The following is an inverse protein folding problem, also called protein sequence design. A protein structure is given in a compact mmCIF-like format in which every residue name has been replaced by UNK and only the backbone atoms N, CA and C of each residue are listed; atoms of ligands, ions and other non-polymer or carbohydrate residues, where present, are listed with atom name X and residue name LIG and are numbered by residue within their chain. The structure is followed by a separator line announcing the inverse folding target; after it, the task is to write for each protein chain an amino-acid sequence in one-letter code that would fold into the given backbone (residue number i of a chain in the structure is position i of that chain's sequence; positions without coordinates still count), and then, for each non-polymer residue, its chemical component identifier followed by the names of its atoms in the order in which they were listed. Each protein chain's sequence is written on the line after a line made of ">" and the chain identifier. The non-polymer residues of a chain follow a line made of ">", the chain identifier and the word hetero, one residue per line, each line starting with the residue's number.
data_IF_658744700929
#
_entry.id   IF_658744700929
#
_cell.length_a   1.000
_cell.length_b   1.000
_cell.length_c   1.000
_cell.angle_alpha   90.00
_cell.angle_beta   90.00
_cell.angle_gamma   90.00
#
_symmetry.space_group_name_H-M   'P 1'
#
loop_
_entity.id
_entity.type
_entity.pdbx_description
1 polymer ?
#
# COMPACT_ATOMS: atom_id res chain seq x y z
N UNK A 1 -41.84 -12.28 -30.34
CA UNK A 1 -41.06 -13.54 -29.81
C UNK A 1 -40.02 -14.10 -30.96
N UNK A 2 -39.11 -13.31 -30.38
CA UNK A 2 -37.35 -13.60 -31.07
C UNK A 2 -36.58 -14.71 -30.44
N UNK A 3 -36.53 -15.60 -31.01
CA UNK A 3 -35.72 -16.79 -30.44
C UNK A 3 -34.48 -16.78 -30.82
N UNK A 4 -33.85 -15.84 -29.41
CA UNK A 4 -32.71 -16.11 -29.14
C UNK A 4 -32.64 -17.59 -27.96
N UNK A 5 -32.04 -18.74 -28.77
CA UNK A 5 -31.99 -19.43 -28.19
C UNK A 5 -31.01 -19.11 -26.39
N UNK A 6 -31.66 -19.89 -25.53
CA UNK A 6 -30.84 -19.42 -24.27
C UNK A 6 -29.33 -19.77 -23.81
N UNK A 7 -29.19 -20.06 -25.03
CA UNK A 7 -27.32 -19.89 -25.52
C UNK A 7 -26.66 -18.61 -25.80
N UNK A 8 -26.21 -17.94 -25.74
CA UNK A 8 -25.91 -16.49 -25.14
C UNK A 8 -26.18 -15.54 -24.30
N UNK A 9 -26.10 -15.47 -23.22
CA UNK A 9 -26.37 -14.11 -22.22
C UNK A 9 -25.90 -13.50 -22.08
N UNK A 10 -24.68 -13.21 -22.58
CA UNK A 10 -23.83 -11.99 -22.19
C UNK A 10 -23.38 -11.31 -23.88
N UNK A 11 -23.87 -9.66 -24.14
CA UNK A 11 -23.26 -9.32 -25.04
C UNK A 11 -21.84 -8.57 -24.77
N UNK A 12 -20.52 -9.25 -24.93
CA UNK A 12 -19.19 -8.31 -24.58
C UNK A 12 -19.08 -6.96 -25.49
N UNK A 13 -18.73 -5.94 -25.23
CA UNK A 13 -18.27 -4.97 -26.24
C UNK A 13 -17.16 -4.82 -25.71
N UNK A 14 -15.76 -4.23 -26.75
CA UNK A 14 -14.43 -4.53 -26.20
C UNK A 14 -13.98 -3.61 -27.36
N UNK A 15 -12.70 -2.89 -26.80
CA UNK A 15 -11.98 -1.36 -27.37
C UNK A 15 -10.47 -1.80 -27.57
N UNK A 16 -9.90 -2.47 -28.46
CA UNK A 16 -8.66 -3.31 -28.36
C UNK A 16 -7.78 -2.16 -29.06
N UNK A 17 -6.64 -1.64 -28.60
CA UNK A 17 -5.74 -0.88 -29.10
C UNK A 17 -4.75 -1.79 -30.21
N UNK A 18 -5.16 -0.52 -31.18
CA UNK A 18 -4.05 -1.73 -32.26
C UNK A 18 -3.17 -0.48 -33.05
N UNK A 19 -2.10 -0.68 -32.48
CA UNK A 19 -0.59 -0.11 -33.16
C UNK A 19 -0.59 1.47 -32.51
N UNK A 20 0.41 1.27 -31.38
CA UNK A 20 1.07 2.46 -31.49
C UNK A 20 2.20 2.94 -32.36
N UNK A 21 1.78 3.62 -33.84
CA UNK A 21 2.77 3.90 -34.32
C UNK A 21 3.65 5.22 -33.79
N UNK A 22 4.71 5.04 -33.51
CA UNK A 22 6.07 6.46 -33.05
C UNK A 22 5.81 7.25 -34.07
N UNK A 23 5.32 7.72 -34.33
CA UNK A 23 6.17 8.52 -35.22
C UNK A 23 7.12 9.55 -34.80
N UNK A 24 8.57 9.13 -35.23
CA UNK A 24 9.57 9.96 -35.12
C UNK A 24 10.17 11.13 -35.20
N UNK A 25 9.61 11.51 -35.77
CA UNK A 25 9.57 13.23 -36.86
C UNK A 25 8.79 14.21 -36.23
N UNK A 26 7.64 14.15 -35.60
CA UNK A 26 6.69 15.39 -34.93
C UNK A 26 7.11 14.72 -33.91
N UNK A 27 6.80 15.78 -32.52
CA UNK A 27 6.47 15.40 -30.85
C UNK A 27 5.32 15.59 -30.33
N UNK A 28 4.23 16.38 -31.62
CA UNK A 28 2.76 15.97 -31.41
C UNK A 28 1.79 15.38 -32.02
N UNK A 29 0.92 14.44 -30.54
CA UNK A 29 0.49 13.17 -31.03
C UNK A 29 0.35 12.04 -31.69
N UNK A 30 0.44 11.23 -30.88
CA UNK A 30 0.50 10.07 -30.92
C UNK A 30 -1.12 9.63 -31.25
N UNK A 31 -1.85 9.23 -32.54
CA UNK A 31 -2.91 8.75 -32.61
C UNK A 31 -2.94 7.63 -32.24
N UNK A 32 -3.64 6.65 -31.24
CA UNK A 32 -3.43 6.00 -31.01
C UNK A 32 -5.11 5.07 -31.83
N UNK A 33 -4.99 4.14 -32.65
CA UNK A 33 -5.85 3.39 -33.37
C UNK A 33 -6.46 2.45 -32.16
N UNK A 34 -7.92 2.30 -32.20
CA UNK A 34 -8.68 1.24 -31.47
C UNK A 34 -9.59 0.82 -32.30
N UNK A 35 -9.64 -0.87 -32.18
CA UNK A 35 -10.32 -1.80 -33.11
C UNK A 35 -11.24 -1.81 -32.18
N UNK A 36 -12.48 -1.86 -32.12
CA UNK A 36 -14.32 -1.94 -31.35
C UNK A 36 -14.59 -3.16 -32.03
N UNK A 37 -15.28 -3.88 -31.17
CA UNK A 37 -16.04 -5.29 -31.69
C UNK A 37 -17.45 -5.81 -30.32
N UNK A 38 -17.45 -6.74 -30.91
CA UNK A 38 -18.51 -7.26 -30.20
C UNK A 38 -18.45 -9.26 -30.17
N UNK A 39 -18.29 -9.19 -28.87
CA UNK A 39 -18.64 -10.61 -28.83
C UNK A 39 -19.71 -11.14 -27.86
N UNK A 40 -20.73 -12.58 -28.15
CA UNK A 40 -21.46 -13.33 -27.32
C UNK A 40 -20.81 -14.29 -26.66
N UNK A 41 -21.51 -14.60 -25.15
CA UNK A 41 -20.92 -15.50 -24.53
C UNK A 41 -21.96 -15.92 -23.44
N UNK A 42 -21.52 -17.14 -23.27
CA UNK A 42 -22.43 -18.11 -22.12
C UNK A 42 -22.43 -17.65 -20.51
N UNK A 43 -20.96 -17.26 -20.40
CA UNK A 43 -20.58 -17.20 -19.07
C UNK A 43 -19.28 -15.86 -19.33
N UNK A 44 -19.19 -14.91 -18.45
CA UNK A 44 -18.25 -13.73 -18.28
C UNK A 44 -17.23 -13.91 -17.20
N UNK A 45 -16.41 -14.00 -17.04
CA UNK A 45 -14.96 -13.58 -15.61
C UNK A 45 -14.58 -12.09 -16.06
N UNK A 46 -14.93 -11.82 -15.13
CA UNK A 46 -14.38 -10.13 -14.68
C UNK A 46 -13.34 -10.32 -13.77
N UNK A 47 -11.84 -10.58 -14.38
CA UNK A 47 -10.87 -10.89 -13.70
C UNK A 47 -9.81 -9.52 -13.63
N UNK A 48 -10.54 -8.41 -13.76
CA UNK A 48 -9.44 -6.95 -14.14
C UNK A 48 -8.42 -6.46 -13.11
N UNK A 49 -8.34 -7.29 -11.80
CA UNK A 49 -7.61 -6.54 -10.78
C UNK A 49 -7.96 -5.24 -10.46
N UNK A 50 -7.29 -4.68 -9.92
CA UNK A 50 -7.79 -3.57 -9.26
C UNK A 50 -7.06 -2.34 -9.70
N UNK A 51 -7.44 -1.06 -9.36
CA UNK A 51 -6.77 -0.30 -9.64
C UNK A 51 -5.46 0.46 -9.31
N UNK A 52 -4.46 -0.35 -8.73
CA UNK A 52 -3.23 0.09 -8.25
C UNK A 52 -2.58 -0.27 -9.48
N UNK A 53 -1.21 0.58 -9.65
CA UNK A 53 -0.27 0.20 -10.42
C UNK A 53 -1.19 1.01 -11.82
N UNK A 54 -1.81 1.76 -12.47
CA UNK A 54 -2.16 2.20 -13.56
C UNK A 54 -0.88 2.16 -14.81
N UNK A 55 0.03 2.08 -14.71
CA UNK A 55 1.33 2.69 -15.65
C UNK A 55 1.28 1.00 -16.17
N UNK A 56 1.31 -0.01 -15.49
CA UNK A 56 1.11 -1.31 -15.44
C UNK A 56 -0.31 -1.83 -15.64
N UNK A 57 -1.47 -1.20 -15.94
CA UNK A 57 -2.57 -1.20 -16.51
C UNK A 57 -3.56 -1.70 -15.89
N UNK A 58 -3.13 -1.20 -14.20
CA UNK A 58 -4.55 -0.86 -12.85
C UNK A 58 -5.45 0.11 -13.52
N UNK A 59 -6.73 -0.28 -13.28
CA UNK A 59 -7.78 0.78 -13.72
C UNK A 59 -9.13 -0.09 -13.16
N UNK A 60 -10.32 1.33 -13.08
CA UNK A 60 -11.52 0.80 -12.46
C UNK A 60 -12.73 0.02 -12.87
N UNK A 61 -12.14 -0.20 -14.50
CA UNK A 61 -13.28 -0.96 -15.21
C UNK A 61 -13.94 -1.72 -14.67
N UNK A 62 -13.42 -3.28 -14.08
CA UNK A 62 -14.09 -4.26 -13.45
C UNK A 62 -15.24 -3.99 -12.85
N UNK A 63 -15.17 -2.73 -11.20
CA UNK A 63 -15.77 -2.13 -10.64
C UNK A 63 -16.65 -1.36 -11.46
N UNK A 64 -16.73 -0.88 -12.69
CA UNK A 64 -17.33 -0.10 -12.85
C UNK A 64 -18.60 -1.08 -13.54
N UNK A 65 -18.18 -1.96 -14.11
CA UNK A 65 -18.88 -3.16 -14.87
C UNK A 65 -19.74 -3.81 -13.99
N UNK A 66 -19.54 -4.51 -12.55
CA UNK A 66 -19.88 -5.36 -11.80
C UNK A 66 -20.91 -4.31 -11.17
N UNK A 67 -20.69 -2.85 -10.47
CA UNK A 67 -21.51 -1.76 -10.37
C UNK A 67 -23.00 -1.81 -11.01
N UNK A 68 -22.88 -1.78 -12.39
CA UNK A 68 -23.57 -1.57 -13.57
C UNK A 68 -24.46 -2.78 -13.57
N UNK A 69 -23.94 -3.75 -13.33
CA UNK A 69 -24.95 -5.44 -12.75
C UNK A 69 -25.72 -5.15 -12.10
N UNK A 70 -25.76 -4.64 -10.72
CA UNK A 70 -26.03 -4.93 -9.59
C UNK A 70 -25.30 -4.71 -8.21
N UNK A 71 -24.18 -4.60 -8.70
CA UNK A 71 -22.94 -5.32 -7.21
C UNK A 71 -22.74 -3.85 -6.39
N UNK A 72 -22.49 -3.97 -5.35
CA UNK A 72 -22.22 -3.12 -3.89
C UNK A 72 -20.78 -3.52 -4.49
N UNK A 73 -19.83 -2.04 -4.25
CA UNK A 73 -18.48 -2.08 -4.10
C UNK A 73 -18.34 -1.29 -3.05
N UNK A 74 -17.09 -1.57 -2.34
CA UNK A 74 -16.90 -0.98 -1.09
C UNK A 74 -15.64 0.03 -1.57
N UNK A 75 -15.58 1.10 -0.59
CA UNK A 75 -14.18 1.97 -0.47
C UNK A 75 -13.17 1.96 -1.02
N UNK A 76 -12.69 2.18 -2.66
CA UNK A 76 -11.42 1.77 -2.66
C UNK A 76 -10.26 2.60 -2.60
N UNK A 77 -9.20 2.27 -2.01
CA UNK A 77 -7.97 3.02 -1.27
C UNK A 77 -6.56 2.32 -1.66
N UNK A 78 -5.66 2.87 -1.71
CA UNK A 78 -4.71 2.64 -2.03
C UNK A 78 -3.99 1.52 -1.12
N UNK A 79 -3.60 0.19 -0.90
CA UNK A 79 -2.78 -0.52 -0.38
C UNK A 79 -1.51 -1.11 -0.22
N UNK A 80 -0.69 -0.88 1.15
CA UNK A 80 0.34 -1.43 0.67
C UNK A 80 0.99 -0.62 -0.24
N UNK A 81 1.23 0.53 0.21
CA UNK A 81 1.52 1.99 -0.13
C UNK A 81 2.67 2.72 0.88
N UNK A 82 3.18 3.55 -0.24
CA UNK A 82 4.22 4.18 0.82
C UNK A 82 3.98 5.61 1.18
N UNK A 83 4.39 6.06 2.36
CA UNK A 83 4.37 6.92 3.03
C UNK A 83 4.41 8.15 2.92
N UNK A 84 4.42 9.44 2.69
CA UNK A 84 4.93 10.73 2.31
C UNK A 84 4.90 11.53 4.05
N UNK A 85 5.78 12.38 4.24
CA UNK A 85 6.18 12.53 5.43
C UNK A 85 6.15 14.27 4.92
N UNK A 86 6.10 15.52 5.95
CA UNK A 86 5.17 16.75 5.77
C UNK A 86 7.16 17.41 5.58
N UNK A 87 8.13 16.70 6.25
CA UNK A 87 9.25 17.16 6.64
C UNK A 87 10.14 16.33 5.63
N UNK A 88 9.85 15.44 4.57
CA UNK A 88 11.03 14.52 3.95
C UNK A 88 12.15 15.19 3.72
N UNK A 89 12.10 16.72 3.59
CA UNK A 89 13.36 17.08 2.98
C UNK A 89 13.97 17.29 3.69
N UNK A 90 14.09 17.34 5.11
CA UNK A 90 14.80 17.40 6.25
C UNK A 90 15.75 16.26 6.01
N UNK A 91 15.00 15.28 5.68
CA UNK A 91 15.28 14.15 6.23
C UNK A 91 16.21 13.34 4.61
N UNK A 92 16.10 13.92 3.77
CA UNK A 92 16.81 13.42 2.15
C UNK A 92 18.23 12.87 2.33
N UNK A 93 18.94 13.20 3.50
CA UNK A 93 20.68 12.74 3.83
C UNK A 93 20.20 11.00 4.42
N UNK A 94 19.28 10.50 5.27
CA UNK A 94 18.78 9.39 5.36
C UNK A 94 17.79 8.16 3.89
N UNK A 95 18.06 9.01 2.78
CA UNK A 95 17.45 8.32 1.72
C UNK A 95 18.06 7.08 1.09
N UNK A 96 17.64 5.81 1.52
CA UNK A 96 17.93 4.61 1.04
C UNK A 96 18.57 3.92 2.41
N UNK A 97 18.56 4.15 3.38
CA UNK A 97 18.92 3.75 4.88
C UNK A 97 17.35 3.18 5.45
N UNK A 98 17.54 1.43 6.13
CA UNK A 98 16.88 1.11 6.61
C UNK A 98 16.93 0.76 7.96
N UNK A 99 16.17 0.75 8.96
CA UNK A 99 15.97 0.47 10.32
C UNK A 99 15.14 -0.39 10.42
N UNK A 100 15.61 -1.40 11.51
CA UNK A 100 14.30 -2.09 11.88
C UNK A 100 13.73 -1.27 13.28
N UNK A 101 12.29 -1.16 12.99
CA UNK A 101 11.77 -0.04 13.94
C UNK A 101 10.90 -0.74 14.30
N UNK A 102 9.48 -0.31 15.51
CA UNK A 102 7.93 -0.34 15.65
C UNK A 102 7.88 1.11 14.89
N UNK A 103 6.71 1.33 14.43
CA UNK A 103 5.99 2.52 14.23
C UNK A 103 4.23 2.16 14.39
N UNK A 104 3.41 3.43 14.72
CA UNK A 104 1.69 3.52 15.02
C UNK A 104 1.59 4.81 14.09
N UNK A 105 0.39 5.04 13.50
CA UNK A 105 -0.03 6.16 13.04
C UNK A 105 -1.08 6.62 14.52
N UNK A 106 -0.92 7.79 14.22
CA UNK A 106 -1.77 9.05 15.52
C UNK A 106 -2.35 9.83 14.80
N UNK A 107 -3.43 10.02 14.28
CA UNK A 107 -4.77 10.68 13.61
C UNK A 107 -4.84 11.92 14.61
N UNK A 108 -5.33 12.95 14.23
CA UNK A 108 -5.57 14.16 14.98
C UNK A 108 -7.06 13.90 15.20
N UNK A 109 -7.52 13.19 14.87
CA UNK A 109 -9.50 12.58 15.17
C UNK A 109 -9.03 11.89 16.36
N UNK A 110 -8.12 11.26 16.66
CA UNK A 110 -7.24 10.07 17.96
C UNK A 110 -7.63 8.79 17.70
N UNK A 111 -8.00 8.55 16.44
CA UNK A 111 -7.95 7.35 15.84
C UNK A 111 -6.62 6.89 16.12
N UNK A 112 -6.35 5.46 16.56
CA UNK A 112 -4.44 5.04 16.02
C UNK A 112 -4.75 3.64 15.55
N UNK A 113 -3.52 3.51 14.71
CA UNK A 113 -3.42 2.13 14.46
C UNK A 113 -2.49 1.08 15.24
N UNK A 114 -2.50 0.14 15.02
CA UNK A 114 -1.95 -0.86 15.47
C UNK A 114 -0.53 -0.82 15.53
N UNK A 115 0.27 -0.63 16.28
CA UNK A 115 1.91 -0.49 15.94
C UNK A 115 2.48 -1.88 15.41
N UNK A 116 2.95 -1.41 14.01
CA UNK A 116 3.29 -2.66 13.39
C UNK A 116 5.02 -2.56 13.51
N UNK A 117 5.93 -3.68 13.66
CA UNK A 117 6.79 -4.06 13.74
C UNK A 117 8.04 -4.21 12.50
N UNK A 118 9.01 -4.05 12.03
CA UNK A 118 9.59 -4.46 10.64
C UNK A 118 10.58 -3.21 10.21
N UNK A 119 11.11 -3.43 9.46
CA UNK A 119 12.15 -2.67 8.06
C UNK A 119 11.45 -1.78 7.76
N UNK A 120 11.95 -0.44 8.26
CA UNK A 120 11.39 0.65 7.47
C UNK A 120 12.29 1.48 7.02
N UNK A 121 12.40 1.90 5.70
CA UNK A 121 13.05 2.41 4.52
C UNK A 121 13.00 3.66 4.84
N UNK A 122 13.83 4.84 4.95
CA UNK A 122 13.96 6.41 5.05
C UNK A 122 14.19 6.50 3.21
N UNK A 123 13.10 7.35 2.93
CA UNK A 123 13.70 8.20 1.63
C UNK A 123 13.39 9.31 1.10
N UNK A 124 14.02 9.97 0.22
CA UNK A 124 13.54 11.28 -0.24
C UNK A 124 12.28 12.26 -0.54
N UNK A 125 10.99 11.40 0.34
CA UNK A 125 9.60 11.86 0.18
C UNK A 125 9.04 11.45 1.44
N UNK A 126 9.80 10.50 2.08
CA UNK A 126 8.90 9.52 3.41
C UNK A 126 9.63 8.55 3.93
N UNK A 127 8.76 7.85 4.17
CA UNK A 127 9.22 6.53 4.91
C UNK A 127 8.30 5.60 3.47
N UNK A 128 8.77 3.96 3.14
CA UNK A 128 8.87 2.94 2.51
C UNK A 128 9.25 1.28 3.09
N UNK A 129 9.04 0.97 2.46
CA UNK A 129 9.38 -0.88 3.13
C UNK A 129 7.95 -1.91 4.10
N UNK A 130 7.81 -2.77 4.07
CA UNK A 130 6.85 -3.51 4.21
C UNK A 130 6.06 -3.29 5.51
N UNK A 131 6.78 -2.83 6.71
CA UNK A 131 5.97 -2.17 7.92
C UNK A 131 5.18 -0.21 7.96
N UNK A 132 6.45 0.29 6.84
CA UNK A 132 5.54 1.22 6.78
C UNK A 132 4.28 1.88 5.91
N UNK A 133 4.62 0.74 4.89
CA UNK A 133 3.68 0.19 4.11
C UNK A 133 2.39 -0.36 4.31
N UNK A 134 2.06 -1.19 5.68
CA UNK A 134 1.04 -1.75 6.17
C UNK A 134 0.01 -0.63 6.97
N UNK A 135 1.08 1.00 7.47
CA UNK A 135 0.35 1.67 8.12
C UNK A 135 -0.73 2.15 7.29
N UNK A 136 0.10 2.26 6.27
CA UNK A 136 -1.06 3.18 4.81
C UNK A 136 -2.90 2.98 4.96
N UNK A 137 -3.23 1.36 5.20
CA UNK A 137 -4.46 1.45 5.50
C UNK A 137 -5.14 2.34 6.23
N UNK A 138 -4.39 2.05 7.44
CA UNK A 138 -5.19 3.76 8.71
C UNK A 138 -5.00 4.99 8.04
N UNK A 139 -3.81 5.13 7.52
CA UNK A 139 -4.04 6.84 6.72
C UNK A 139 -4.58 7.07 5.75
N UNK A 140 -5.04 5.88 4.79
CA UNK A 140 -5.92 6.45 3.78
C UNK A 140 -7.50 6.36 4.37
N UNK A 141 -7.78 5.36 5.35
CA UNK A 141 -9.15 5.62 6.00
C UNK A 141 -9.56 6.32 6.95
N UNK A 142 -8.72 7.00 7.47
CA UNK A 142 -8.44 8.53 8.46
C UNK A 142 -9.34 10.05 7.43
N UNK A 143 -10.10 10.09 7.37
CA UNK A 143 -10.85 11.34 6.51
C UNK A 143 -10.57 12.83 6.91
N UNK A 144 -10.02 12.73 8.32
CA UNK A 144 -9.28 14.02 8.36
C UNK A 144 -8.84 14.86 7.20
N UNK A 145 -8.83 15.45 6.98
CA UNK A 145 -8.46 16.46 6.16
C UNK A 145 -6.71 16.94 6.23
N UNK A 146 -6.24 16.75 7.73
CA UNK A 146 -4.50 17.04 7.95
C UNK A 146 -4.71 15.49 8.55
N UNK A 147 -3.50 14.95 8.29
CA UNK A 147 -3.41 13.70 8.22
C UNK A 147 -2.47 13.99 9.76
N UNK A 148 -2.15 13.12 10.61
CA UNK A 148 -1.70 12.80 11.85
C UNK A 148 -0.34 12.60 11.73
N UNK A 149 0.36 11.72 12.89
CA UNK A 149 1.66 11.77 12.51
C UNK A 149 2.12 9.84 12.75
N UNK A 150 3.44 9.39 12.38
CA UNK A 150 4.01 8.68 12.34
C UNK A 150 4.84 8.41 13.30
N UNK A 151 4.51 7.75 14.62
CA UNK A 151 5.44 7.72 16.15
C UNK A 151 6.10 6.36 16.02
N UNK A 152 7.72 6.52 15.85
CA UNK A 152 8.48 5.42 15.60
C UNK A 152 8.90 5.93 16.75
N UNK A 153 9.47 3.84 17.41
CA UNK A 153 10.23 3.42 17.84
C UNK A 153 11.25 3.32 17.42
N UNK A 154 12.67 3.69 17.27
CA UNK A 154 13.69 3.58 15.84
C UNK A 154 14.21 2.39 16.93
N UNK A 155 14.48 1.80 17.90
CA UNK A 155 15.43 0.95 18.50
C UNK A 155 13.99 -0.14 19.57
N UNK A 156 13.11 -0.46 19.04
CA UNK A 156 12.16 -1.11 19.77
C UNK A 156 12.82 -2.75 21.05
N UNK A 157 13.83 -3.12 20.75
CA UNK A 157 14.41 -4.01 21.56
C UNK A 157 15.11 -3.47 23.02
N UNK A 158 15.17 -2.22 23.00
CA UNK A 158 15.71 -1.98 24.31
C UNK A 158 15.13 -0.94 24.81
N UNK A 159 14.20 -1.34 25.82
CA UNK A 159 13.31 0.07 26.91
C UNK A 159 14.35 1.65 26.92
N UNK A 160 13.37 2.50 27.54
CA UNK A 160 14.06 3.59 27.18
C UNK A 160 14.79 3.73 28.35
N UNK A 161 14.81 3.31 29.46
CA UNK A 161 16.05 3.36 30.73
C UNK A 161 16.73 2.46 30.51
N UNK A 162 16.67 1.28 29.91
CA UNK A 162 18.47 0.41 29.32
C UNK A 162 18.66 1.62 28.07
N UNK A 163 18.56 1.85 26.84
CA UNK A 163 18.75 2.65 26.36
C UNK A 163 19.61 3.93 26.55
N UNK A 164 19.22 4.76 27.42
CA UNK A 164 19.37 5.73 28.62
C UNK A 164 20.84 5.30 28.97
N UNK A 165 20.83 4.19 29.60
CA UNK A 165 22.15 3.81 30.39
C UNK A 165 23.13 3.18 29.62
N UNK A 166 23.07 2.70 28.21
CA UNK A 166 23.64 2.31 27.60
C UNK A 166 24.12 3.77 26.75
N UNK A 167 23.64 4.62 26.68
CA UNK A 167 24.42 5.62 25.58
C UNK A 167 25.16 6.29 26.67
N UNK A 168 24.95 6.53 28.12
CA UNK A 168 25.65 7.35 29.30
C UNK A 168 27.06 6.53 29.36
N UNK A 169 27.05 5.43 29.40
CA UNK A 169 27.88 4.56 29.88
C UNK A 169 28.90 4.67 28.21
N UNK A 170 28.59 5.01 26.93
CA UNK A 170 29.51 5.39 25.77
C UNK A 170 30.15 6.36 25.82
N UNK A 171 29.30 7.40 26.31
CA UNK A 171 29.48 9.21 26.93
C UNK A 171 30.96 8.80 27.79
N UNK A 172 30.53 7.91 28.78
CA UNK A 172 31.57 7.69 30.17
C UNK A 172 33.16 7.04 29.36
N UNK A 173 32.87 6.14 28.52
CA UNK A 173 34.06 5.64 27.50
C UNK A 173 34.72 6.37 27.08
N UNK A 174 34.06 7.19 26.29
CA UNK A 174 34.37 8.02 24.99
C UNK A 174 34.24 9.39 25.08
N UNK A 175 34.40 10.30 26.53
CA UNK A 175 33.98 11.65 26.54
C UNK A 175 34.35 12.38 25.27
N UNK A 176 35.36 12.06 24.75
CA UNK A 176 35.47 12.82 23.53
C UNK A 176 35.04 13.10 22.20
N UNK A 177 34.16 12.02 22.44
CA UNK A 177 33.34 11.04 21.34
C UNK A 177 32.12 12.67 20.86
N UNK A 178 31.74 13.18 19.72
CA UNK A 178 30.38 14.10 19.75
C UNK A 178 29.21 12.47 19.50
N UNK A 179 27.80 13.44 19.29
CA UNK A 179 27.04 12.27 19.35
C UNK A 179 26.78 11.51 18.72
N UNK A 180 27.15 12.00 17.30
CA UNK A 180 27.05 10.98 15.95
C UNK A 180 28.20 10.15 16.01
N UNK A 181 29.22 9.87 16.64
CA UNK A 181 30.12 8.74 17.05
C UNK A 181 29.40 8.19 18.04
N UNK A 182 29.08 8.45 19.11
CA UNK A 182 28.32 7.83 20.28
C UNK A 182 27.44 6.94 20.33
N UNK A 183 26.53 7.23 18.54
CA UNK A 183 25.45 6.57 18.69
C UNK A 183 25.24 5.35 17.40
N UNK A 184 26.81 5.61 17.11
CA UNK A 184 27.42 4.49 15.66
C UNK A 184 27.12 3.00 16.28
N UNK A 185 26.14 2.23 15.84
CA UNK A 185 25.93 1.12 15.74
C UNK A 185 24.70 1.17 16.67
N UNK A 186 23.77 1.83 17.27
CA UNK A 186 22.16 1.79 17.74
C UNK A 186 21.42 1.80 16.03
N UNK A 187 22.21 3.29 15.49
CA UNK A 187 21.81 3.55 13.84
C UNK A 187 22.65 4.03 12.99
N UNK A 188 22.13 3.65 11.54
CA UNK A 188 22.74 4.42 10.74
C UNK A 188 23.51 5.60 10.92
N UNK A 189 24.34 6.11 9.91
CA UNK A 189 25.30 7.54 10.63
C UNK A 189 24.28 8.66 9.70
N UNK A 190 23.74 8.08 8.85
CA UNK A 190 23.13 9.51 8.25
C UNK A 190 21.29 9.45 8.39
N UNK A 191 20.88 8.27 9.23
CA UNK A 191 19.67 8.47 10.05
C UNK A 191 20.43 9.48 11.61
N UNK A 192 21.40 8.91 11.97
CA UNK A 192 22.00 9.67 12.90
C UNK A 192 21.84 11.24 13.25
N UNK A 193 22.84 11.38 11.87
CA UNK A 193 22.73 12.67 11.58
C UNK A 193 21.69 13.90 11.34
N UNK A 194 20.47 13.04 10.91
CA UNK A 194 19.68 13.90 10.36
C UNK A 194 18.51 13.93 12.04
N UNK A 195 18.81 12.73 12.78
CA UNK A 195 18.41 12.41 13.99
C UNK A 195 17.93 13.81 15.16
N UNK A 196 19.63 13.67 15.14
CA UNK A 196 20.47 14.84 15.85
C UNK A 196 20.01 16.22 15.61
N UNK A 197 19.90 16.39 14.23
CA UNK A 197 19.66 17.90 13.93
C UNK A 197 17.69 17.87 14.15
N UNK A 198 17.12 17.00 14.11
CA UNK A 198 16.08 17.08 14.44
C UNK A 198 15.75 17.29 15.73
N UNK A 199 16.41 16.86 16.73
CA UNK A 199 15.59 16.89 18.35
C UNK A 199 17.18 18.40 19.00
N UNK A 200 18.04 19.01 18.04
CA UNK A 200 18.58 19.89 18.50
C UNK A 200 18.23 21.32 17.96
N UNK A 201 16.98 20.87 17.27
CA UNK A 201 16.53 22.23 16.78
C UNK A 201 16.56 23.82 17.55
N UNK A 202 17.27 23.68 18.50
CA UNK A 202 16.99 24.74 19.80
C UNK A 202 18.19 24.58 20.61
N UNK A 203 18.48 23.90 21.15
CA UNK A 203 19.82 23.60 22.42
C UNK A 203 20.48 22.81 22.15
N UNK A 204 21.66 22.73 22.49
CA UNK A 204 22.55 21.79 22.49
C UNK A 204 22.22 20.71 23.67
N UNK A 205 22.04 19.62 23.03
CA UNK A 205 22.01 18.28 24.83
C UNK A 205 23.19 17.98 25.02
N UNK A 206 23.79 18.53 26.40
CA UNK A 206 24.58 17.72 27.08
C UNK A 206 24.94 16.30 27.20
N UNK A 207 26.41 15.87 27.67
CA UNK A 207 26.55 14.39 27.89
C UNK A 207 26.25 14.73 29.38
N UNK A 208 25.63 14.68 29.52
CA UNK A 208 24.76 14.29 31.09
C UNK A 208 23.98 13.18 30.95
N UNK A 209 23.81 12.43 32.11
CA UNK A 209 22.73 11.30 32.39
C UNK A 209 21.37 11.83 31.69
N UNK A 210 21.01 12.98 31.89
CA UNK A 210 19.64 13.46 31.43
C UNK A 210 19.51 13.94 30.00
N UNK A 211 20.72 14.46 29.82
CA UNK A 211 20.76 14.27 28.38
C UNK A 211 20.81 13.25 27.44
N UNK A 212 21.64 12.25 28.15
CA UNK A 212 21.27 10.70 27.51
C UNK A 212 19.81 9.88 27.15
N UNK A 213 18.91 10.61 28.52
CA UNK A 213 17.43 10.15 28.98
C UNK A 213 16.72 10.77 27.59
N UNK A 214 16.97 12.23 27.26
CA UNK A 214 16.56 12.85 26.17
C UNK A 214 16.21 12.22 24.90
N UNK A 215 17.96 12.11 24.63
CA UNK A 215 18.08 11.51 23.18
C UNK A 215 17.68 10.26 23.27
N UNK A 216 17.51 9.11 24.25
CA UNK A 216 17.04 7.73 24.04
C UNK A 216 15.11 7.84 24.18
N UNK A 217 14.59 8.83 24.74
CA UNK A 217 13.28 9.21 24.73
C UNK A 217 13.14 9.67 23.35
N UNK A 218 13.80 10.04 22.73
CA UNK A 218 13.41 10.66 21.17
C UNK A 218 13.87 9.58 20.42
N UNK A 219 14.67 8.89 20.69
CA UNK A 219 14.61 7.57 19.67
C UNK A 219 13.64 6.49 19.70
N UNK A 220 13.22 6.42 21.22
CA UNK A 220 11.38 5.65 21.19
C UNK A 220 10.50 6.17 20.85
N UNK A 221 10.21 7.64 20.39
CA UNK A 221 9.35 8.47 20.12
C UNK A 221 9.41 9.25 19.06
N UNK A 222 9.59 9.32 18.47
CA UNK A 222 10.56 10.18 17.45
C UNK A 222 8.84 10.36 16.43
N UNK A 223 8.28 11.54 16.93
CA UNK A 223 6.96 11.46 15.98
C UNK A 223 7.20 12.46 14.74
N UNK A 224 7.01 12.04 13.51
CA UNK A 224 6.83 12.66 12.27
C UNK A 224 5.32 13.06 11.92
N UNK A 225 5.00 13.80 11.19
CA UNK A 225 3.74 14.40 10.40
C UNK A 225 3.49 13.89 8.94
N UNK A 226 2.78 13.10 9.40
CA UNK A 226 1.88 12.14 7.61
C UNK A 226 1.37 13.50 6.69
N UNK A 227 2.12 13.91 5.53
CA UNK A 227 1.83 13.97 4.56
C UNK A 227 0.25 13.61 3.56
N UNK A 228 0.38 11.88 3.62
CA UNK A 228 -0.83 11.24 3.03
C UNK A 228 0.31 10.27 2.31
N UNK A 229 -0.20 9.07 1.62
CA UNK A 229 -0.08 8.44 1.02
C UNK A 229 0.63 8.53 -0.70
N UNK A 230 1.90 7.67 -0.70
CA UNK A 230 1.90 8.21 -2.52
C UNK A 230 0.58 7.42 -3.36
N UNK A 231 -0.02 7.17 -2.96
CA UNK A 231 -1.57 6.81 -4.14
C UNK A 231 -1.04 5.61 -4.82
N UNK A 232 -2.40 5.37 -5.89
CA UNK A 232 -2.64 3.98 -6.33
C UNK A 232 -0.97 3.98 -7.76
N UNK A 233 -0.37 4.57 -7.79
CA UNK A 233 0.71 4.49 -8.95
C UNK A 233 1.95 3.82 -8.19
N UNK A 234 1.89 4.01 -6.79
CA UNK A 234 2.98 3.45 -5.92
C UNK A 234 2.07 2.55 -4.96
N UNK A 235 1.22 2.17 -4.54
CA UNK A 235 0.62 0.88 -4.51
C UNK A 235 0.26 -0.35 -4.65
N UNK A 236 0.59 -1.54 -3.93
CA UNK A 236 0.61 -2.95 -5.00
C UNK A 236 -0.41 -3.36 -4.98
N UNK A 237 -1.10 -2.69 -4.42
CA UNK A 237 -2.74 -3.72 -4.51
C UNK A 237 -4.01 -2.44 -3.94
N UNK A 238 -4.95 -2.54 -4.53
CA UNK A 238 -5.76 -1.84 -4.12
C UNK A 238 -6.80 -2.75 -2.89
N UNK A 239 -7.41 -1.83 -1.94
CA UNK A 239 -8.03 -2.81 -0.79
C UNK A 239 -9.61 -1.93 -1.14
N UNK A 240 -10.72 -2.63 -0.86
CA UNK A 240 -11.72 -2.48 -1.21
C UNK A 240 -11.82 -2.98 -2.58
N UNK A 241 -12.97 -3.43 -2.64
CA UNK A 241 -14.11 -4.11 -3.93
C UNK A 241 -15.42 -4.04 -3.81
N UNK A 242 -15.45 -5.34 -4.56
CA UNK A 242 -16.83 -5.90 -5.17
C UNK A 242 -17.32 -6.67 -3.46
N UNK A 243 -18.32 -6.61 -2.95
CA UNK A 243 -18.90 -6.88 -1.93
C UNK A 243 -19.05 -8.75 -1.98
N UNK A 244 -17.85 -9.50 -0.80
CA UNK A 244 -17.84 -10.97 -0.90
C UNK A 244 -18.50 -11.40 -1.01
N UNK A 245 -20.48 -11.00 0.36
CA UNK A 245 -20.91 -11.49 0.20
C UNK A 245 -22.42 -11.63 -0.98
N UNK A 246 -21.88 -11.01 -1.91
CA UNK A 246 -22.83 -11.09 -3.06
C UNK A 246 -21.68 -11.85 -4.85
N UNK A 247 -20.99 -12.68 -3.69
CA UNK A 247 -20.23 -13.86 -4.46
C UNK A 247 -20.22 -15.08 -3.93
N UNK A 248 -20.58 -16.21 -4.45
CA UNK A 248 -20.35 -17.69 -3.72
C UNK A 248 -18.98 -18.06 -3.90
N UNK A 249 -18.97 -18.73 -2.89
CA UNK A 249 -17.09 -18.35 -2.47
C UNK A 249 -16.60 -20.13 -2.88
N UNK A 250 -17.80 -20.80 -3.22
CA UNK A 250 -17.57 -21.82 -3.74
C UNK A 250 -17.24 -21.94 -5.52
N UNK A 251 -17.87 -21.01 -6.25
CA UNK A 251 -17.75 -20.96 -7.51
C UNK A 251 -17.27 -19.63 -8.30
N UNK A 252 -16.85 -18.70 -6.89
CA UNK A 252 -16.98 -17.20 -7.60
C UNK A 252 -17.77 -16.58 -8.71
N UNK A 253 -19.27 -17.61 -8.66
CA UNK A 253 -20.26 -17.03 -9.06
C UNK A 253 -21.05 -15.95 -8.44
N UNK A 254 -21.65 -14.87 -9.23
CA UNK A 254 -22.31 -13.98 -9.06
C UNK A 254 -23.61 -14.48 -8.62
N UNK A 255 -24.19 -13.85 -7.17
CA UNK A 255 -25.52 -13.96 -6.59
C UNK A 255 -26.00 -13.04 -7.59
N UNK A 256 -26.06 -12.09 -7.92
CA UNK A 256 -26.81 -10.99 -8.40
C UNK A 256 -26.88 -11.45 -9.90
N UNK A 257 -25.86 -11.72 -10.74
CA UNK A 257 -26.02 -11.98 -11.71
C UNK A 257 -25.67 -13.67 -12.53
N UNK A 258 -26.51 -14.44 -12.56
CA UNK A 258 -26.24 -15.58 -13.31
C UNK A 258 -25.02 -15.58 -13.92
N UNK A 259 -24.06 -16.38 -14.10
CA UNK A 259 -22.96 -16.63 -15.06
C UNK A 259 -22.29 -15.45 -15.71
N UNK A 260 -21.63 -14.97 -14.22
CA UNK A 260 -21.31 -13.86 -14.37
C UNK A 260 -20.06 -14.23 -12.86
N UNK A 261 -18.75 -13.99 -13.09
CA UNK A 261 -17.97 -15.00 -11.94
C UNK A 261 -16.94 -13.79 -11.79
N UNK A 262 -16.69 -13.35 -10.58
CA UNK A 262 -15.59 -12.31 -10.01
C UNK A 262 -14.66 -12.69 -9.38
N UNK A 263 -13.16 -13.38 -9.82
CA UNK A 263 -12.22 -13.68 -8.94
C UNK A 263 -11.20 -12.86 -9.17
N UNK A 264 -10.19 -12.65 -7.90
CA UNK A 264 -9.18 -12.18 -7.59
C UNK A 264 -9.16 -10.63 -6.99
N UNK A 265 -8.41 -9.54 -7.49
CA UNK A 265 -8.16 -8.44 -6.48
C UNK A 265 -9.40 -7.71 -6.67
N UNK A 266 -10.74 -7.96 -7.53
CA UNK A 266 -11.80 -7.50 -8.12
C UNK A 266 -12.57 -6.96 -6.49
N UNK A 267 -12.43 -8.37 -5.75
CA UNK A 267 -13.37 -8.70 -4.72
C UNK A 267 -13.00 -7.96 -3.83
N UNK A 268 -13.66 -7.56 -2.66
CA UNK A 268 -13.19 -6.78 -1.34
C UNK A 268 -12.54 -7.60 -1.00
N UNK A 269 -10.99 -8.19 -1.31
CA UNK A 269 -10.10 -8.98 -0.70
C UNK A 269 -9.18 -8.59 -0.61
N UNK A 270 -8.29 -8.29 -0.16
CA UNK A 270 -6.87 -8.18 0.37
C UNK A 270 -6.00 -8.69 1.57
N UNK A 271 -4.78 -9.00 1.26
CA UNK A 271 -3.97 -9.63 2.13
C UNK A 271 -2.98 -8.88 2.82
N UNK A 272 -2.06 -8.97 3.72
CA UNK A 272 -0.95 -8.70 3.68
C UNK A 272 0.46 -9.28 2.89
N UNK A 273 1.43 -8.39 3.19
CA UNK A 273 2.92 -8.70 1.89
C UNK A 273 3.39 -10.31 1.86
N UNK A 274 3.88 -10.72 1.43
CA UNK A 274 4.18 -11.79 1.55
C UNK A 274 3.43 -13.30 0.39
N UNK A 275 2.77 -12.35 -0.73
CA UNK A 275 2.11 -13.40 -1.75
C UNK A 275 0.86 -13.97 -1.10
N UNK A 276 0.29 -13.71 -0.59
CA UNK A 276 -1.14 -13.74 0.18
C UNK A 276 -2.02 -13.30 -1.10
N UNK A 277 -1.70 -12.34 -1.73
CA UNK A 277 -2.61 -11.34 -2.69
C UNK A 277 -2.45 -12.08 -4.17
N UNK A 278 -1.17 -13.01 -4.50
CA UNK A 278 -0.97 -13.82 -5.46
C UNK A 278 -1.50 -14.80 -5.46
N UNK A 279 -1.10 -15.34 -3.90
CA UNK A 279 -2.62 -17.01 -3.83
C UNK A 279 -3.97 -16.58 -4.11
N UNK A 280 -4.14 -15.55 -3.44
CA UNK A 280 -5.87 -15.68 -3.59
C UNK A 280 -6.26 -15.43 -4.96
N UNK A 281 -5.64 -14.28 -5.84
CA UNK A 281 -5.85 -14.57 -7.53
C UNK A 281 -5.83 -15.82 -7.55
N UNK A 282 -4.42 -16.36 -7.86
CA UNK A 282 -4.71 -18.12 -8.69
C UNK A 282 -5.61 -19.00 -7.95
N UNK A 283 -6.14 -18.97 -6.77
CA UNK A 283 -7.43 -19.95 -6.49
C UNK A 283 -8.45 -19.80 -6.30
N UNK A 284 -8.72 -18.12 -6.19
CA UNK A 284 -10.00 -17.72 -7.02
C UNK A 284 -10.24 -17.56 -8.35
N UNK A 285 -9.40 -17.95 -9.03
CA UNK A 285 -9.45 -17.87 -10.74
C UNK A 285 -9.29 -19.39 -10.92
N UNK A 286 -8.61 -20.54 -10.68
CA UNK A 286 -8.74 -21.65 -10.73
C UNK A 286 -10.12 -22.57 -10.09
N UNK A 287 -10.78 -21.35 -9.29
CA UNK A 287 -12.02 -22.04 -8.86
C UNK A 287 -13.22 -21.80 -9.69
N UNK A 288 -12.98 -20.11 -10.16
CA UNK A 288 -14.02 -19.97 -11.13
C UNK A 288 -14.49 -20.57 -12.52
N UNK A 289 -12.78 -20.68 -13.00
CA UNK A 289 -12.68 -21.59 -14.19
C UNK A 289 -13.00 -22.65 -14.23
N UNK A 290 -12.82 -23.64 -13.31
CA UNK A 290 -13.50 -25.00 -12.99
C UNK A 290 -15.22 -24.26 -12.93
N UNK A 291 -15.79 -23.74 -12.15
CA UNK A 291 -16.92 -23.46 -12.00
C UNK A 291 -17.96 -23.05 -13.34
N UNK A 292 -17.24 -22.37 -14.34
CA UNK A 292 -17.26 -21.76 -15.45
C UNK A 292 -17.55 -23.32 -16.63
N UNK A 293 -16.78 -23.83 -16.32
CA UNK A 293 -16.55 -25.03 -17.61
C UNK A 293 -17.42 -26.11 -16.77
N UNK A 294 -17.81 -26.35 -15.56
CA UNK A 294 -18.78 -27.06 -15.36
C UNK A 294 -20.36 -27.02 -16.01
N UNK A 295 -20.51 -25.44 -15.65
CA UNK A 295 -21.54 -24.86 -15.70
C UNK A 295 -22.45 -24.82 -17.28
N UNK A 296 -20.84 -24.92 -18.06
CA UNK A 296 -21.30 -24.94 -19.73
C UNK A 296 -21.21 -26.09 -20.05
N UNK A 297 -20.66 -27.32 -18.96
CA UNK A 297 -20.93 -28.96 -19.95
C UNK A 297 -22.55 -29.05 -19.06
N UNK A 298 -22.72 -28.83 -18.08
CA UNK A 298 -23.96 -29.21 -17.42
C UNK A 298 -25.76 -28.89 -18.82
N UNK A 299 -25.33 -27.77 -19.14
CA UNK A 299 -26.01 -27.28 -20.23
C UNK A 299 -25.96 -27.88 -21.45
N UNK A 300 -25.00 -29.13 -22.07
CA UNK A 300 -25.00 -29.70 -23.27
C UNK A 300 -25.78 -31.49 -22.79
#
# INVERSE_FOLDING_TARGET
>A
KNTATAKDRFLVKYRNVVNSKKDRKNHKHSTTQTNKGQLRAQAVIIATGGKSQPQLSGHDSGYYLAKNLGHSCTELFPALVPVELEDAGSWKRSSGQRVRAKAHYRSLSGTTSVPVGGEYLFTDYGVSGIAAMELAETIEKDQNPIKGELVFDLLPEMSTEDLSSFIFKQVQLNPEYNWEKLLIGLLPLDVIIVFLRTIQAGTQIEKTKSGCRQIAGAIKNLSRKVKGTRGYKFAQLTAGGIHTDEVFSESMESKICSRLYLPGEILDINGDTGGYNLRWAFSSAYVAGKSVAAALTANC
#
